data_IF_405410334854
#
_entry.id   IF_405410334854
#
_cell.length_a   1.000
_cell.length_b   1.000
_cell.length_c   1.000
_cell.angle_alpha   90.00
_cell.angle_beta   90.00
_cell.angle_gamma   90.00
#
_symmetry.space_group_name_H-M   'P 1'
#
loop_
_entity.id
_entity.type
_entity.pdbx_description
1 polymer ?
#
# COMPACT_ATOMS: atom_id res chain seq x y z
N UNK A 1 -17.61 19.33 10.58
CA UNK A 1 -16.57 18.32 9.75
C UNK A 1 -16.72 17.18 8.93
N UNK A 2 -16.75 16.93 8.22
CA UNK A 2 -17.00 15.29 7.48
C UNK A 2 -15.48 14.54 7.70
N UNK A 3 -15.65 13.38 8.23
CA UNK A 3 -14.38 12.79 8.46
C UNK A 3 -14.25 11.98 7.55
N UNK A 4 -12.75 12.65 6.77
CA UNK A 4 -12.43 11.76 5.58
C UNK A 4 -12.18 10.38 5.82
N UNK A 5 -12.75 9.41 5.62
CA UNK A 5 -12.40 7.90 5.35
C UNK A 5 -11.73 7.42 4.52
N UNK A 6 -11.34 5.78 5.14
CA UNK A 6 -10.98 5.32 3.14
C UNK A 6 -12.04 4.91 2.84
N UNK A 7 -11.93 5.55 1.45
CA UNK A 7 -12.48 5.53 0.35
C UNK A 7 -12.71 4.43 -0.57
N UNK A 8 -11.73 3.40 -0.43
CA UNK A 8 -11.31 1.74 -0.76
C UNK A 8 -12.75 0.76 -0.64
N UNK A 9 -12.90 0.58 0.99
CA UNK A 9 -14.37 0.28 1.12
C UNK A 9 -15.18 0.44 0.86
N UNK A 10 -15.66 1.89 0.19
CA UNK A 10 -16.96 2.12 -0.05
C UNK A 10 -16.99 1.56 -2.30
N UNK A 11 -15.52 1.54 -2.89
CA UNK A 11 -15.42 1.36 -4.42
C UNK A 11 -15.22 -0.20 -4.39
N UNK A 12 -15.09 -1.04 -3.34
CA UNK A 12 -14.45 -2.34 -3.68
C UNK A 12 -16.31 -3.08 -4.11
N UNK A 13 -16.01 -3.97 -5.37
CA UNK A 13 -17.23 -4.52 -5.93
C UNK A 13 -17.81 -3.97 -7.09
N UNK A 14 -17.93 -2.29 -6.85
CA UNK A 14 -18.06 -1.49 -8.29
C UNK A 14 -16.79 -1.13 -9.17
N UNK A 15 -15.66 -0.25 -8.91
CA UNK A 15 -14.97 0.57 -9.63
C UNK A 15 -13.11 -0.28 -9.46
N UNK A 16 -13.11 -1.18 -8.02
CA UNK A 16 -12.10 -2.10 -7.78
C UNK A 16 -12.26 -3.31 -7.09
N UNK A 17 -11.52 -4.45 -8.26
CA UNK A 17 -12.06 -5.59 -7.43
C UNK A 17 -11.35 -5.98 -6.15
N UNK A 18 -11.32 -6.89 -5.76
CA UNK A 18 -10.79 -7.68 -4.17
C UNK A 18 -9.33 -8.10 -4.83
N UNK A 19 -8.62 -8.21 -3.73
CA UNK A 19 -7.08 -8.17 -3.88
C UNK A 19 -6.71 -9.99 -4.21
N UNK A 20 -8.14 -10.62 -3.15
CA UNK A 20 -7.94 -12.24 -2.88
C UNK A 20 -9.15 -12.09 -3.94
N UNK A 21 -8.76 -13.87 -5.10
CA UNK A 21 -9.83 -14.46 -5.74
C UNK A 21 -10.46 -15.16 -5.48
N UNK A 22 -10.78 -15.62 -4.10
CA UNK A 22 -12.04 -16.70 -3.62
C UNK A 22 -12.68 -17.12 -3.47
N UNK A 23 -13.87 -17.87 -3.16
CA UNK A 23 -15.34 -17.88 -2.65
C UNK A 23 -15.27 -19.55 -2.03
N UNK A 24 -15.93 -19.70 -1.24
CA UNK A 24 -16.47 -20.60 -0.36
C UNK A 24 -17.48 -20.89 0.32
N UNK A 25 -18.47 -21.60 -0.31
CA UNK A 25 -19.71 -21.91 0.66
C UNK A 25 -19.84 -22.22 1.58
N UNK A 26 -18.72 -22.86 1.96
CA UNK A 26 -18.58 -23.34 3.52
C UNK A 26 -18.19 -23.04 4.71
N UNK A 27 -18.71 -22.77 5.87
CA UNK A 27 -18.28 -21.79 6.60
C UNK A 27 -16.44 -22.15 7.07
N UNK A 28 -16.23 -23.61 7.39
CA UNK A 28 -14.97 -24.22 8.04
C UNK A 28 -14.22 -23.49 6.76
N UNK A 29 -14.23 -24.04 5.21
CA UNK A 29 -13.32 -23.67 4.19
C UNK A 29 -13.11 -22.06 4.16
N UNK A 30 -14.03 -21.69 4.16
CA UNK A 30 -13.99 -19.64 4.42
C UNK A 30 -12.67 -19.61 5.58
N UNK A 31 -12.86 -20.07 6.63
CA UNK A 31 -12.32 -19.61 7.90
C UNK A 31 -10.32 -19.84 7.51
N UNK A 32 -10.24 -21.12 6.76
CA UNK A 32 -9.47 -21.58 6.53
C UNK A 32 -8.51 -20.70 5.81
N UNK A 33 -9.31 -20.66 4.60
CA UNK A 33 -8.95 -19.46 3.70
C UNK A 33 -8.60 -18.26 4.14
N UNK A 34 -9.35 -17.94 4.68
CA UNK A 34 -9.15 -16.41 5.35
C UNK A 34 -7.82 -16.27 6.53
N UNK A 35 -7.50 -17.59 7.13
CA UNK A 35 -6.42 -17.36 7.82
C UNK A 35 -5.22 -17.44 7.27
N UNK A 36 -5.08 -18.16 6.15
CA UNK A 36 -4.28 -18.40 4.85
C UNK A 36 -3.82 -17.16 4.57
N UNK A 37 -4.80 -16.53 4.35
CA UNK A 37 -4.54 -14.58 3.86
C UNK A 37 -4.04 -14.18 4.87
N UNK A 38 -4.33 -13.94 5.64
CA UNK A 38 -4.04 -13.22 6.80
C UNK A 38 -2.42 -13.73 7.26
N UNK A 39 -2.57 -14.77 7.43
CA UNK A 39 -0.83 -15.37 7.48
C UNK A 39 -0.08 -14.95 6.09
N UNK A 40 -0.81 -14.86 5.01
CA UNK A 40 0.14 -14.56 3.67
C UNK A 40 0.85 -13.04 3.62
N UNK A 41 -0.05 -11.80 4.33
CA UNK A 41 -0.22 -10.85 4.48
C UNK A 41 0.57 -10.10 5.23
N UNK A 42 0.53 -10.97 6.80
CA UNK A 42 1.83 -10.28 7.57
C UNK A 42 3.05 -10.75 7.25
N UNK A 43 3.53 -11.92 6.69
CA UNK A 43 4.63 -12.36 6.74
C UNK A 43 4.73 -11.67 5.50
N UNK A 44 4.68 -11.43 4.70
CA UNK A 44 5.06 -10.46 3.63
C UNK A 44 4.95 -9.26 3.94
N UNK A 45 4.70 -8.73 4.82
CA UNK A 45 4.48 -7.18 5.00
C UNK A 45 5.69 -7.33 6.27
N UNK A 46 6.06 -8.49 7.19
CA UNK A 46 7.02 -8.33 7.89
C UNK A 46 8.41 -8.58 7.47
N UNK A 47 8.52 -9.76 6.53
CA UNK A 47 9.45 -9.54 5.78
C UNK A 47 10.20 -8.24 4.96
N UNK A 48 9.23 -7.64 4.25
CA UNK A 48 9.64 -6.29 3.15
C UNK A 48 9.84 -5.68 4.23
N UNK A 49 9.18 -5.10 5.35
CA UNK A 49 9.23 -3.86 5.98
C UNK A 49 10.78 -4.21 6.64
N UNK A 50 11.70 -4.92 7.01
CA UNK A 50 12.96 -5.06 7.41
C UNK A 50 14.19 -4.70 6.24
N UNK A 51 13.63 -4.45 4.65
CA UNK A 51 13.80 -3.91 3.84
C UNK A 51 13.57 -2.25 3.98
N UNK A 52 14.20 -1.08 4.02
CA UNK A 52 14.02 0.07 4.38
C UNK A 52 13.46 0.82 2.59
N UNK A 53 14.59 -0.39 1.74
CA UNK A 53 13.97 0.57 0.06
C UNK A 53 13.47 -0.31 -0.55
N UNK A 54 12.44 -1.06 0.04
CA UNK A 54 11.62 -2.14 -0.35
C UNK A 54 10.12 -1.41 -0.13
N UNK A 55 9.23 -1.64 -1.10
CA UNK A 55 7.99 -1.08 -0.53
C UNK A 55 7.02 -2.27 -1.39
N UNK A 56 5.85 -2.51 -0.87
CA UNK A 56 4.95 -3.34 -1.67
C UNK A 56 4.01 -2.74 -1.89
N UNK A 57 3.47 -2.53 -2.91
CA UNK A 57 2.62 -1.82 -3.70
C UNK A 57 1.48 -2.65 -4.12
N UNK A 58 1.45 -3.62 -4.28
CA UNK A 58 0.18 -4.84 -4.30
C UNK A 58 0.28 -6.19 -3.78
N UNK A 59 -0.38 -6.49 -3.43
CA UNK A 59 -0.43 -8.57 -2.87
C UNK A 59 -1.61 -8.75 -2.98
N UNK A 60 -1.54 -9.65 -3.96
CA UNK A 60 -2.56 -10.65 -4.58
C UNK A 60 -2.78 -11.97 -4.54
N UNK A 61 -3.42 -13.05 -4.14
CA UNK A 61 -3.45 -14.13 -3.98
C UNK A 61 -4.69 -14.63 -5.56
N UNK A 62 -4.60 -15.54 -6.01
CA UNK A 62 -5.60 -16.11 -6.61
C UNK A 62 -5.39 -17.88 -6.52
N UNK A 63 -6.46 -18.29 -6.08
CA UNK A 63 -6.28 -20.03 -5.87
C UNK A 63 -7.10 -20.56 -6.78
N UNK A 64 -6.72 -21.23 -7.70
CA UNK A 64 -6.90 -21.95 -8.81
C UNK A 64 -6.84 -23.54 -8.10
N UNK A 65 -7.78 -24.30 -8.06
CA UNK A 65 -7.84 -25.92 -7.27
C UNK A 65 -7.06 -25.86 -6.53
N UNK A 66 -5.28 -26.64 -6.47
CA UNK A 66 -4.56 -26.86 -5.66
C UNK A 66 -3.40 -26.07 -6.28
N UNK A 67 -3.38 -24.74 -6.67
CA UNK A 67 -2.55 -23.86 -7.18
C UNK A 67 -2.70 -22.32 -6.33
N UNK A 68 -1.60 -22.11 -5.61
CA UNK A 68 -1.78 -20.88 -4.65
C UNK A 68 -1.23 -19.72 -5.75
N UNK A 69 -1.63 -19.36 -6.06
CA UNK A 69 -0.81 -17.90 -7.57
C UNK A 69 -0.15 -16.69 -6.36
N UNK A 70 0.94 -16.19 -5.58
CA UNK A 70 0.81 -14.88 -4.96
C UNK A 70 1.88 -14.05 -5.84
N UNK A 71 0.98 -12.98 -6.12
CA UNK A 71 1.42 -11.85 -7.54
C UNK A 71 1.94 -10.66 -6.33
N UNK A 72 3.27 -10.51 -6.44
CA UNK A 72 3.72 -9.39 -5.42
C UNK A 72 4.41 -8.00 -6.68
N UNK A 73 3.85 -6.83 -6.41
CA UNK A 73 4.49 -6.08 -6.97
C UNK A 73 5.42 -5.39 -6.12
N UNK A 74 6.26 -4.97 -6.51
CA UNK A 74 7.63 -4.41 -5.77
C UNK A 74 7.95 -2.99 -6.00
N UNK A 75 8.24 -2.00 -5.64
CA UNK A 75 8.77 -0.84 -6.03
C UNK A 75 9.84 -0.67 -7.06
N UNK A 76 10.88 -1.58 -6.43
CA UNK A 76 12.15 -1.24 -7.06
C UNK A 76 12.76 -2.99 -6.94
N UNK A 77 13.00 -3.93 -7.86
CA UNK A 77 13.46 -4.71 -8.46
C UNK A 77 15.12 -5.15 -8.18
N UNK A 78 15.51 -3.49 -8.02
CA UNK A 78 16.99 -3.59 -8.04
C UNK A 78 17.59 -4.47 -6.43
N UNK A 79 16.64 -3.93 -5.71
CA UNK A 79 17.09 -4.24 -4.16
C UNK A 79 16.74 -5.58 -3.82
N UNK A 80 16.49 -6.60 -4.48
CA UNK A 80 16.41 -7.74 -4.47
C UNK A 80 17.81 -8.51 -4.15
N UNK A 81 18.17 -8.34 -3.20
CA UNK A 81 19.12 -9.19 -2.91
C UNK A 81 18.92 -11.01 -2.91
N UNK A 82 20.09 -11.69 -3.50
CA UNK A 82 20.22 -13.33 -3.33
C UNK A 82 20.06 -13.88 -2.30
N UNK A 83 19.85 -13.51 -0.93
CA UNK A 83 19.85 -14.05 0.38
C UNK A 83 18.59 -13.63 1.06
N UNK A 84 17.81 -12.75 -0.19
CA UNK A 84 16.51 -12.14 0.13
C UNK A 84 15.30 -13.34 -0.39
N UNK A 85 15.72 -13.34 -1.70
CA UNK A 85 15.20 -14.81 -2.69
C UNK A 85 15.10 -16.02 -2.57
N UNK A 86 16.39 -16.56 -1.48
CA UNK A 86 16.65 -17.96 -0.64
C UNK A 86 15.44 -17.64 0.06
N UNK A 87 15.49 -16.73 0.85
CA UNK A 87 15.00 -16.69 2.27
C UNK A 87 12.93 -16.70 1.43
N UNK A 88 12.90 -16.37 0.58
CA UNK A 88 11.30 -16.08 -0.06
C UNK A 88 11.16 -17.59 -0.66
N UNK A 89 12.20 -18.16 -0.97
CA UNK A 89 12.12 -19.80 -1.54
C UNK A 89 11.55 -20.48 -0.52
N UNK A 90 12.51 -20.26 0.71
CA UNK A 90 12.25 -21.51 2.11
C UNK A 90 11.35 -21.23 2.92
N UNK A 91 10.67 -19.90 2.15
CA UNK A 91 9.26 -19.88 3.04
C UNK A 91 8.13 -20.37 1.93
N UNK A 92 8.00 -20.06 1.34
CA UNK A 92 7.33 -20.52 -0.42
C UNK A 92 7.22 -22.70 0.03
N UNK A 93 8.24 -23.17 0.11
CA UNK A 93 8.44 -24.88 0.59
C UNK A 93 7.81 -25.20 1.87
N UNK A 94 7.67 -24.01 2.73
CA UNK A 94 6.89 -24.32 4.05
C UNK A 94 5.82 -23.87 3.91
N UNK A 95 4.95 -22.87 3.40
CA UNK A 95 3.65 -22.32 2.93
C UNK A 95 2.95 -23.94 1.89
N UNK A 96 3.72 -24.38 1.15
CA UNK A 96 3.67 -25.76 0.28
C UNK A 96 2.69 -26.86 1.33
N UNK A 97 3.95 -27.18 2.26
CA UNK A 97 3.72 -28.12 2.82
C UNK A 97 2.67 -27.69 4.02
N UNK A 98 2.48 -26.59 4.46
CA UNK A 98 1.60 -26.34 5.36
C UNK A 98 0.31 -26.15 4.85
N UNK A 99 -0.04 -25.46 3.40
CA UNK A 99 -1.46 -25.21 2.91
C UNK A 99 -1.67 -27.07 1.95
N UNK A 100 -0.73 -27.87 2.07
CA UNK A 100 -0.83 -28.92 1.03
C UNK A 100 -1.23 -28.78 -0.43
N UNK A 101 -0.89 -27.10 -1.38
CA UNK A 101 -0.74 -26.50 -2.08
C UNK A 101 0.53 -26.44 -2.55
N UNK A 102 0.57 -26.41 -4.21
CA UNK A 102 1.53 -25.91 -4.87
C UNK A 102 1.65 -24.18 -5.13
N UNK A 103 3.18 -24.20 -4.76
CA UNK A 103 2.69 -22.18 -4.16
C UNK A 103 3.26 -21.68 -5.35
N UNK A 104 3.36 -21.17 -6.54
CA UNK A 104 4.23 -20.00 -7.28
C UNK A 104 3.98 -18.62 -6.87
N UNK A 105 4.88 -18.11 -7.01
CA UNK A 105 5.17 -16.40 -6.92
C UNK A 105 5.76 -15.85 -8.00
N UNK A 106 4.96 -14.62 -8.11
CA UNK A 106 5.42 -13.37 -9.49
C UNK A 106 5.48 -12.53 -8.64
N UNK A 107 6.87 -12.11 -8.91
CA UNK A 107 7.39 -10.57 -8.73
C UNK A 107 7.54 -10.03 -9.96
N UNK A 108 6.81 -8.60 -10.08
CA UNK A 108 6.95 -8.01 -11.01
C UNK A 108 7.21 -6.25 -10.44
N UNK A 109 7.51 -5.41 -11.27
CA UNK A 109 7.54 -4.08 -11.23
C UNK A 109 6.36 -3.28 -12.13
N UNK A 110 5.48 -2.40 -11.04
CA UNK A 110 4.20 -2.51 -11.67
C UNK A 110 4.61 -1.34 -12.37
N UNK A 111 3.66 -0.62 -13.60
CA UNK A 111 4.44 0.28 -14.48
C UNK A 111 4.25 1.93 -13.59
N UNK A 112 5.41 2.80 -14.04
CA UNK A 112 5.34 3.90 -13.72
C UNK A 112 4.03 4.89 -13.03
N UNK A 113 3.52 5.00 -14.02
CA UNK A 113 2.50 5.37 -13.67
C UNK A 113 1.21 4.33 -12.73
N UNK A 114 1.67 3.11 -12.48
CA UNK A 114 0.87 2.61 -10.99
C UNK A 114 1.22 2.98 -10.25
N UNK A 115 2.76 2.81 -10.30
CA UNK A 115 3.78 3.63 -9.20
C UNK A 115 3.43 5.00 -8.52
N UNK A 116 2.89 5.93 -9.42
CA UNK A 116 2.45 7.01 -8.83
C UNK A 116 0.69 7.50 -9.01
N UNK A 117 -0.05 6.49 -9.00
CA UNK A 117 -1.43 6.15 -9.15
C UNK A 117 -1.94 5.30 -7.33
N UNK A 118 -0.31 4.83 -6.92
CA UNK A 118 -0.75 4.10 -5.97
C UNK A 118 -0.78 5.11 -4.63
N UNK A 119 -1.87 5.41 -3.72
CA UNK A 119 -1.73 6.32 -2.94
C UNK A 119 -0.74 5.90 -1.78
N UNK A 120 -0.62 4.35 -1.59
CA UNK A 120 0.03 4.04 -0.31
C UNK A 120 1.33 4.21 -0.26
N UNK A 121 2.22 3.94 -1.57
CA UNK A 121 3.35 3.99 -2.00
C UNK A 121 3.36 5.84 -2.31
N UNK A 122 2.70 6.26 -2.51
CA UNK A 122 2.88 7.93 -2.42
C UNK A 122 2.86 8.46 -1.17
N UNK A 123 2.30 7.74 0.05
CA UNK A 123 2.11 7.82 1.70
C UNK A 123 3.41 7.75 2.27
N UNK A 124 4.00 6.02 1.83
CA UNK A 124 5.53 5.58 2.08
C UNK A 124 6.34 7.03 1.79
N UNK A 125 6.43 7.35 0.57
CA UNK A 125 7.72 8.29 -0.44
C UNK A 125 7.20 9.44 0.64
N UNK A 126 6.63 9.88 0.93
CA UNK A 126 6.12 11.40 2.06
C UNK A 126 6.73 10.75 3.29
N UNK A 127 6.11 9.76 3.94
CA UNK A 127 6.59 9.49 5.31
C UNK A 127 7.86 9.46 5.44
N UNK A 128 8.49 8.93 4.96
CA UNK A 128 10.37 8.74 4.58
C UNK A 128 11.02 9.99 4.38
N UNK A 129 10.59 10.96 3.84
CA UNK A 129 10.94 12.78 3.33
C UNK A 129 10.61 13.29 4.54
N UNK A 130 9.79 12.70 5.46
CA UNK A 130 9.64 13.65 6.66
C UNK A 130 10.54 12.59 8.31
N UNK A 131 10.88 11.21 7.57
CA UNK A 131 11.97 11.14 8.83
C UNK A 131 13.06 11.45 8.55
N UNK A 132 13.48 11.71 7.22
CA UNK A 132 14.54 12.63 6.57
C UNK A 132 14.49 14.35 7.09
N UNK A 133 13.45 14.45 8.03
CA UNK A 133 13.47 15.94 8.37
C UNK A 133 13.19 17.26 7.39
N UNK A 134 12.42 16.63 6.17
CA UNK A 134 11.91 17.08 5.35
C UNK A 134 10.82 17.94 5.60
N UNK A 135 10.50 19.48 5.60
CA UNK A 135 9.19 19.84 5.68
C UNK A 135 7.86 19.64 5.08
N UNK A 136 6.92 19.54 5.60
CA UNK A 136 6.18 18.72 4.45
C UNK A 136 5.57 19.68 3.54
N UNK A 137 5.44 21.17 3.30
CA UNK A 137 5.27 21.97 2.89
C UNK A 137 6.31 22.04 1.55
N UNK A 138 7.59 21.11 1.46
CA UNK A 138 8.77 21.61 0.75
C UNK A 138 8.39 21.40 -0.75
N UNK A 139 9.11 22.49 -1.12
CA UNK A 139 9.35 22.04 -2.67
C UNK A 139 9.50 20.91 -2.95
N UNK A 140 9.98 19.94 -2.83
CA UNK A 140 10.20 18.12 -2.75
C UNK A 140 8.79 17.74 -2.97
N UNK A 141 8.02 17.49 -1.54
CA UNK A 141 6.85 17.33 -1.85
C UNK A 141 5.66 17.90 -2.90
N UNK A 142 6.10 19.07 -3.31
CA UNK A 142 4.82 19.97 -4.09
C UNK A 142 4.99 19.35 -5.70
N UNK A 143 6.42 19.18 -6.18
CA UNK A 143 6.92 18.85 -7.11
C UNK A 143 6.58 17.16 -7.49
N UNK A 144 6.68 16.51 -6.18
CA UNK A 144 6.34 15.41 -6.67
C UNK A 144 4.81 14.67 -6.60
N UNK A 145 3.51 15.77 -5.88
CA UNK A 145 2.46 15.80 -5.83
C UNK A 145 1.97 16.53 -7.35
N UNK A 146 2.81 17.77 -8.02
CA UNK A 146 2.45 17.99 -9.36
C UNK A 146 2.91 16.95 -10.09
N UNK A 147 3.99 16.11 -10.27
CA UNK A 147 4.36 14.64 -11.03
C UNK A 147 2.70 13.81 -10.98
N UNK A 148 2.51 13.71 -9.93
CA UNK A 148 1.11 12.82 -9.80
C UNK A 148 -0.37 13.57 -10.59
N UNK A 149 -0.26 14.97 -10.50
CA UNK A 149 -1.40 15.37 -11.23
C UNK A 149 -1.26 15.09 -12.27
N UNK A 150 -0.18 15.22 -12.89
CA UNK A 150 -0.08 14.61 -14.35
C UNK A 150 -1.30 14.06 -15.37
N UNK A 151 -0.70 12.86 -14.43
CA UNK A 151 -1.54 11.71 -14.59
C UNK A 151 -2.72 10.83 -13.44
N UNK A 152 -3.63 11.99 -13.34
CA UNK A 152 -4.44 12.20 -12.48
C UNK A 152 -5.18 13.11 -12.04
N UNK A 153 -6.68 13.05 -11.62
CA UNK A 153 -7.89 14.17 -11.54
C UNK A 153 -7.23 14.74 -10.72
N UNK A 154 -7.14 14.74 -9.71
CA UNK A 154 -6.20 15.20 -8.05
C UNK A 154 -5.73 14.21 -7.40
N UNK A 155 -5.47 15.04 -6.51
CA UNK A 155 -4.57 14.55 -5.15
C UNK A 155 -4.55 15.31 -3.97
N UNK A 156 -4.88 14.49 -3.17
CA UNK A 156 -5.37 14.84 -1.67
C UNK A 156 -4.34 14.54 -0.81
N UNK A 157 -3.66 15.34 0.24
CA UNK A 157 -2.57 14.95 1.05
C UNK A 157 -3.03 15.39 2.79
N UNK A 158 -2.82 14.82 3.52
CA UNK A 158 -3.58 15.33 4.75
C UNK A 158 -2.29 14.88 5.62
N UNK A 159 -1.73 15.67 6.41
CA UNK A 159 -0.43 15.30 7.56
C UNK A 159 -1.00 15.16 9.26
N UNK A 160 -0.96 14.80 9.80
CA UNK A 160 -1.65 14.65 11.47
C UNK A 160 -0.51 14.22 12.26
N UNK A 161 -0.40 15.59 13.40
CA UNK A 161 1.04 15.12 14.16
C UNK A 161 1.57 16.36 14.13
N UNK A 162 3.17 16.26 15.02
CA UNK A 162 3.37 17.82 15.51
C UNK A 162 4.65 17.57 14.21
N UNK A 163 3.85 18.61 13.14
CA UNK A 163 4.57 18.72 11.71
C UNK A 163 5.65 19.87 12.27
N UNK A 164 6.64 19.77 11.46
CA UNK A 164 7.34 20.79 11.30
C UNK A 164 8.29 20.91 12.74
N UNK A 165 8.32 20.15 13.95
CA UNK A 165 8.77 19.76 14.87
C UNK A 165 7.47 21.33 16.00
N UNK A 166 6.99 21.24 15.67
CA UNK A 166 6.34 22.01 16.72
C UNK A 166 5.55 21.91 18.12
N UNK A 167 5.66 21.83 19.24
CA UNK A 167 5.21 21.45 20.37
C UNK A 167 3.74 21.11 20.26
N UNK A 168 2.36 21.44 20.02
CA UNK A 168 1.05 20.93 19.41
C UNK A 168 0.81 20.07 18.55
N UNK A 169 -0.15 19.13 18.80
CA UNK A 169 -0.23 18.69 17.32
C UNK A 169 -0.91 19.35 16.47
N UNK A 170 -0.71 19.26 14.87
CA UNK A 170 -1.67 19.87 14.11
C UNK A 170 -1.79 19.06 12.40
N UNK A 171 -3.03 19.67 12.27
CA UNK A 171 -3.29 18.76 10.98
C UNK A 171 -2.88 19.86 9.31
N UNK A 172 -2.13 19.24 8.75
CA UNK A 172 -1.36 19.88 7.37
C UNK A 172 -2.29 19.12 6.47
N UNK A 173 -2.47 20.20 5.47
CA UNK A 173 -3.19 19.71 4.15
C UNK A 173 -2.70 20.02 3.00
N UNK A 174 -2.85 19.27 1.64
CA UNK A 174 -2.04 20.04 0.71
C UNK A 174 -2.68 19.53 -0.34
N UNK A 175 -3.63 20.17 -1.67
CA UNK A 175 -4.66 19.87 -2.33
C UNK A 175 -3.87 20.13 -3.79
N UNK A 176 -3.75 18.93 -4.82
CA UNK A 176 -4.05 19.51 -6.52
C UNK A 176 -4.75 19.14 -7.09
N UNK A 177 -5.73 19.78 -8.06
CA UNK A 177 -6.76 19.48 -8.38
C UNK A 177 -7.94 19.04 -7.66
N UNK A 178 -9.14 18.59 -8.73
CA UNK A 178 -10.36 17.89 -7.63
C UNK A 178 -10.49 16.22 -7.36
N UNK A 179 -10.81 16.48 -5.94
CA UNK A 179 -10.84 14.96 -5.32
C UNK A 179 -12.07 14.66 -4.75
N UNK A 180 -13.19 14.84 -5.24
CA UNK A 180 -14.40 14.26 -4.45
C UNK A 180 -14.69 13.06 -4.43
N UNK A 181 -14.49 12.99 -2.52
CA UNK A 181 -14.59 11.87 -1.59
C UNK A 181 -15.68 10.85 -1.84
N UNK A 182 -16.67 11.60 -2.16
CA UNK A 182 -17.97 11.61 -2.08
C UNK A 182 -18.90 10.90 -3.03
N UNK A 183 -18.03 10.91 -4.41
CA UNK A 183 -18.47 10.13 -5.72
C UNK A 183 -18.07 8.67 -5.86
N UNK A 184 -19.18 8.00 -5.95
CA UNK A 184 -18.63 6.06 -6.39
C UNK A 184 -18.12 5.96 -7.36
N UNK A 185 -18.87 6.85 -8.38
CA UNK A 185 -18.27 6.41 -9.83
C UNK A 185 -16.64 6.88 -10.09
N UNK A 186 -15.82 7.30 -9.10
CA UNK A 186 -14.61 7.88 -9.50
C UNK A 186 -13.49 6.61 -8.63
N UNK A 187 -12.96 6.22 -9.43
CA UNK A 187 -11.73 5.04 -8.91
C UNK A 187 -10.63 6.10 -8.14
N UNK A 188 -10.53 5.62 -6.58
CA UNK A 188 -10.00 6.45 -5.78
C UNK A 188 -8.57 5.65 -4.81
N UNK A 189 -7.64 5.95 -4.88
CA UNK A 189 -6.53 5.31 -4.32
C UNK A 189 -6.21 5.79 -2.96
N UNK A 190 -6.45 4.97 -1.95
CA UNK A 190 -6.10 5.55 -0.57
C UNK A 190 -4.82 5.10 0.18
N UNK A 191 -4.00 5.92 0.61
CA UNK A 191 -2.57 5.42 1.57
C UNK A 191 -2.57 5.68 2.98
N UNK A 192 -2.61 4.89 3.92
CA UNK A 192 -2.35 5.80 5.50
C UNK A 192 -1.11 5.07 5.43
N UNK A 193 0.04 6.22 5.97
CA UNK A 193 1.34 5.56 6.16
C UNK A 193 1.72 6.58 8.06
N UNK A 194 2.33 5.65 8.60
CA UNK A 194 2.56 6.43 9.81
C UNK A 194 4.54 6.93 9.49
N UNK A 195 4.49 8.12 10.15
CA UNK A 195 6.49 8.60 9.96
C UNK A 195 6.62 8.07 11.19
N UNK A 196 7.77 7.88 11.70
CA UNK A 196 8.92 7.91 12.96
C UNK A 196 9.28 9.53 12.87
N UNK A 197 9.20 10.08 13.53
CA UNK A 197 9.80 11.37 13.80
C UNK A 197 10.16 11.46 15.14
N UNK A 198 11.68 12.43 15.11
CA UNK A 198 12.19 12.64 16.56
C UNK A 198 11.37 13.37 17.85
N UNK A 199 10.37 13.93 17.50
CA UNK A 199 9.61 14.91 18.22
C UNK A 199 7.82 13.77 18.11
N UNK A 200 7.80 12.44 17.41
CA UNK A 200 6.72 11.21 17.87
C UNK A 200 6.05 10.94 16.43
N UNK A 201 5.20 10.63 16.43
CA UNK A 201 4.31 9.49 15.02
C UNK A 201 3.73 11.22 14.29
N UNK A 202 3.90 11.08 13.20
CA UNK A 202 2.96 11.65 12.47
C UNK A 202 2.12 10.63 11.20
N UNK A 203 1.07 10.92 11.28
CA UNK A 203 0.20 9.84 10.38
C UNK A 203 -0.04 10.91 9.03
N UNK A 204 0.01 9.80 7.52
CA UNK A 204 0.46 10.63 6.53
C UNK A 204 -0.98 10.04 5.67
N UNK A 205 -1.70 10.80 5.11
CA UNK A 205 -3.38 10.23 4.42
C UNK A 205 -2.77 10.65 3.02
N UNK A 206 -3.19 10.26 1.93
CA UNK A 206 -2.87 10.15 0.76
C UNK A 206 -4.03 9.61 -0.04
N UNK A 207 -4.80 10.66 -0.83
CA UNK A 207 -6.25 10.34 -1.52
C UNK A 207 -5.72 10.72 -3.05
N UNK A 208 -5.34 9.65 -4.27
CA UNK A 208 -5.49 9.92 -5.34
C UNK A 208 -6.74 9.56 -5.98
N UNK A 209 -7.34 10.69 -6.86
CA UNK A 209 -8.68 10.46 -8.05
C UNK A 209 -7.94 10.51 -9.32
N UNK A 210 -8.05 8.85 -9.94
CA UNK A 210 -8.14 8.45 -11.57
C UNK A 210 -8.65 8.74 -12.24
#
# INVERSE_FOLDING_TARGET
MSRKKNTLSLNIGKNKNWNNSWSSYIQKEYRILFQEDIILQSYFRSQLKKFEKINIINLRSYRINKLLLIDIGISSIKFLNKKMLLKLTSFLSCLAKFFERNVCLAIYKPSFIDLLNNGFNIAFKIARLIEKRIKFRSKLIKRLLRKIKKNSKGVYVQCKGRINNVDMARVDKLYLGSTPLKSLNLSISYGLVIANTFKGLQSIKVWICK
#
